data_IF_455258114346
#
_entry.id   IF_455258114346
#
_cell.length_a   1.000
_cell.length_b   1.000
_cell.length_c   1.000
_cell.angle_alpha   90.00
_cell.angle_beta   90.00
_cell.angle_gamma   90.00
#
_symmetry.space_group_name_H-M   'P 1'
#
loop_
_entity.id
_entity.type
_entity.pdbx_description
1 polymer ?
#
# COMPACT_ATOMS: atom_id res chain seq x y z
N UNK A 1 33.11 29.35 32.21
CA UNK A 1 34.00 28.24 31.32
C UNK A 1 33.87 27.01 32.07
N UNK A 2 33.57 26.39 33.46
CA UNK A 2 33.33 24.96 34.00
C UNK A 2 32.29 24.12 34.11
N UNK A 3 30.96 24.86 33.21
CA UNK A 3 30.17 24.22 32.50
C UNK A 3 30.09 24.07 31.13
N UNK A 4 31.00 24.73 30.22
CA UNK A 4 31.65 23.80 28.63
C UNK A 4 32.06 22.66 29.14
N UNK A 5 33.11 22.73 30.00
CA UNK A 5 34.28 21.49 30.23
C UNK A 5 33.59 20.44 30.64
N UNK A 6 32.22 20.60 31.19
CA UNK A 6 31.58 19.23 32.24
C UNK A 6 31.00 18.74 30.72
N UNK A 7 29.96 19.83 29.72
CA UNK A 7 29.64 19.31 28.30
C UNK A 7 29.88 18.43 27.89
N UNK A 8 30.98 18.76 27.53
CA UNK A 8 32.28 18.12 26.47
C UNK A 8 32.67 17.04 27.06
N UNK A 9 33.04 16.48 28.91
CA UNK A 9 32.84 15.23 29.27
C UNK A 9 32.01 14.25 29.19
N UNK A 10 31.12 14.62 29.12
CA UNK A 10 29.58 13.85 29.19
C UNK A 10 29.44 13.45 27.63
N UNK A 11 29.30 14.14 26.39
CA UNK A 11 29.53 14.16 24.57
C UNK A 11 30.47 13.07 24.79
N UNK A 12 32.15 13.27 25.35
CA UNK A 12 32.85 12.17 25.20
C UNK A 12 32.56 10.60 25.12
N UNK A 13 32.00 10.52 26.77
CA UNK A 13 31.71 9.49 27.23
C UNK A 13 30.66 8.42 26.63
N UNK A 14 29.76 9.15 25.92
CA UNK A 14 28.93 8.45 24.96
C UNK A 14 29.53 8.01 23.63
N UNK A 15 30.50 8.33 23.34
CA UNK A 15 31.40 7.83 22.06
C UNK A 15 32.34 6.47 22.50
N UNK A 16 32.76 6.42 23.95
CA UNK A 16 33.40 5.48 24.39
C UNK A 16 32.63 4.57 24.75
N UNK A 17 30.89 4.29 24.99
CA UNK A 17 30.22 3.20 25.53
C UNK A 17 29.54 2.56 24.02
N UNK A 18 29.88 3.01 23.19
CA UNK A 18 29.80 2.05 22.02
C UNK A 18 31.31 1.12 21.72
N UNK A 19 31.25 -0.58 22.67
CA UNK A 19 31.85 -0.90 22.08
C UNK A 19 31.65 -1.33 20.11
N UNK A 20 32.77 -1.85 19.46
CA UNK A 20 33.09 -1.94 18.30
C UNK A 20 32.34 -3.94 18.55
N UNK A 21 31.42 -4.17 17.55
CA UNK A 21 30.48 -5.18 17.85
C UNK A 21 31.73 -5.87 16.64
N UNK A 22 32.79 -6.68 17.34
CA UNK A 22 33.21 -7.39 16.42
C UNK A 22 33.04 -8.41 15.53
N UNK A 23 32.36 -8.51 14.64
CA UNK A 23 32.20 -9.80 13.96
C UNK A 23 33.19 -10.82 13.66
N UNK A 24 33.44 -11.69 14.86
CA UNK A 24 33.95 -12.83 14.70
C UNK A 24 34.03 -13.74 13.04
N UNK A 25 34.67 -13.43 12.11
CA UNK A 25 34.42 -14.28 11.25
C UNK A 25 35.13 -15.97 11.34
N UNK A 26 34.31 -16.82 11.81
CA UNK A 26 34.73 -18.11 12.25
C UNK A 26 34.45 -18.81 10.69
N UNK A 27 35.81 -18.75 10.03
CA UNK A 27 35.83 -19.64 9.04
C UNK A 27 35.57 -21.31 9.59
N UNK A 28 34.48 -21.74 9.44
CA UNK A 28 34.02 -23.26 9.27
C UNK A 28 34.55 -23.82 8.21
N UNK A 29 35.44 -24.54 8.51
CA UNK A 29 36.59 -25.61 7.67
C UNK A 29 35.33 -26.67 7.88
N UNK A 30 34.60 -27.15 6.68
CA UNK A 30 33.72 -28.20 6.32
C UNK A 30 34.86 -29.39 6.24
N UNK A 31 34.57 -30.59 6.90
CA UNK A 31 34.54 -31.62 6.64
C UNK A 31 34.15 -32.32 5.25
N UNK A 32 34.56 -32.98 4.40
CA UNK A 32 34.52 -33.89 3.07
C UNK A 32 33.29 -34.96 3.49
N UNK A 33 32.16 -34.66 3.45
CA UNK A 33 30.81 -35.41 3.43
C UNK A 33 31.21 -35.91 2.00
N UNK A 34 31.13 -37.47 1.89
CA UNK A 34 30.97 -38.54 0.97
C UNK A 34 28.70 -38.34 0.31
N UNK A 35 28.88 -37.72 -1.01
CA UNK A 35 27.69 -37.41 -1.65
C UNK A 35 26.53 -38.71 -1.18
N UNK A 36 25.40 -38.57 -0.29
CA UNK A 36 24.46 -38.86 -0.04
C UNK A 36 23.40 -38.34 -0.82
N UNK A 37 23.35 -38.60 -2.70
CA UNK A 37 22.01 -38.10 -3.26
C UNK A 37 20.82 -38.68 -2.68
N UNK A 38 20.15 -37.78 -1.91
CA UNK A 38 18.52 -37.45 -1.79
C UNK A 38 18.14 -36.50 -2.92
N UNK A 39 17.50 -37.43 -3.63
CA UNK A 39 16.47 -36.28 -5.27
C UNK A 39 15.53 -35.79 -4.11
N UNK A 40 15.91 -35.28 -3.34
CA UNK A 40 14.87 -33.84 -2.72
C UNK A 40 14.11 -33.20 -4.21
N UNK A 41 13.01 -33.34 -4.70
CA UNK A 41 12.13 -32.73 -5.11
C UNK A 41 12.51 -31.00 -5.20
N UNK A 42 13.37 -30.60 -6.25
CA UNK A 42 14.01 -29.24 -6.00
C UNK A 42 12.64 -28.03 -6.08
N UNK A 43 12.47 -27.68 -4.84
CA UNK A 43 12.22 -26.87 -3.82
C UNK A 43 11.06 -26.00 -5.23
N UNK A 44 9.80 -26.29 -4.74
CA UNK A 44 8.64 -25.50 -5.95
C UNK A 44 9.16 -24.40 -5.26
N UNK A 45 9.80 -23.31 -6.02
CA UNK A 45 9.76 -21.68 -5.73
C UNK A 45 8.91 -21.02 -6.52
N UNK A 46 7.83 -21.01 -5.58
CA UNK A 46 6.80 -20.09 -5.68
C UNK A 46 7.10 -18.85 -6.24
N UNK A 47 7.15 -18.78 -7.69
CA UNK A 47 7.42 -17.42 -8.19
C UNK A 47 6.34 -16.32 -7.66
N UNK A 48 5.75 -16.51 -6.57
CA UNK A 48 4.83 -15.23 -5.92
C UNK A 48 5.46 -13.86 -6.25
N UNK A 49 4.77 -13.10 -6.27
CA UNK A 49 4.80 -11.72 -7.13
C UNK A 49 5.36 -11.45 -5.74
N UNK A 50 6.26 -10.30 -5.64
CA UNK A 50 7.22 -9.71 -4.70
C UNK A 50 5.82 -9.39 -3.55
N UNK A 51 5.21 -8.49 -3.89
CA UNK A 51 4.33 -7.80 -2.89
C UNK A 51 3.23 -8.78 -2.15
N UNK A 52 3.18 -10.71 -2.31
CA UNK A 52 2.42 -10.61 -2.13
C UNK A 52 3.39 -11.20 -1.45
N UNK A 53 4.58 -12.03 -1.22
CA UNK A 53 5.55 -12.43 -0.53
C UNK A 53 5.36 -11.74 0.65
N UNK A 54 5.71 -10.16 0.68
CA UNK A 54 5.75 -9.19 1.60
C UNK A 54 4.79 -8.94 2.69
N UNK A 55 3.42 -9.00 2.14
CA UNK A 55 1.94 -9.51 2.95
C UNK A 55 1.81 -10.80 3.49
N UNK A 56 2.15 -11.69 2.84
CA UNK A 56 1.62 -12.99 3.42
C UNK A 56 1.08 -13.36 4.97
N UNK A 57 1.84 -12.97 5.37
CA UNK A 57 1.52 -13.66 7.02
C UNK A 57 0.70 -12.00 7.96
N UNK A 58 0.08 -11.21 6.88
CA UNK A 58 -0.81 -10.74 7.66
C UNK A 58 -2.42 -11.03 6.60
N UNK A 59 -2.39 -11.75 6.06
CA UNK A 59 -3.07 -12.38 4.85
C UNK A 59 -4.36 -13.16 5.56
N UNK A 60 -5.44 -13.07 5.68
CA UNK A 60 -6.14 -13.95 5.93
C UNK A 60 -6.04 -15.66 5.49
N UNK A 61 -5.90 -16.72 6.03
CA UNK A 61 -6.02 -18.23 6.28
C UNK A 61 -7.29 -18.79 5.18
N UNK A 62 -7.42 -18.13 4.02
CA UNK A 62 -8.89 -18.04 3.06
C UNK A 62 -8.27 -17.94 1.77
N UNK A 63 -8.71 -18.65 0.92
CA UNK A 63 -8.37 -18.17 -0.56
C UNK A 63 -8.83 -16.58 -1.02
N UNK A 64 -7.83 -16.37 -1.98
CA UNK A 64 -8.18 -14.79 -1.84
C UNK A 64 -8.56 -14.19 -3.26
N UNK A 65 -9.20 -13.33 -3.35
CA UNK A 65 -9.64 -12.46 -4.58
C UNK A 65 -8.97 -11.27 -4.44
N UNK A 66 -7.97 -11.55 -5.35
CA UNK A 66 -7.30 -9.99 -5.59
C UNK A 66 -7.46 -9.09 -6.81
N UNK A 67 -7.82 -7.86 -6.58
CA UNK A 67 -7.89 -6.76 -7.35
C UNK A 67 -6.48 -5.82 -7.58
N UNK A 68 -6.36 -5.69 -9.35
CA UNK A 68 -5.08 -5.36 -9.43
C UNK A 68 -5.57 -3.82 -10.14
N UNK A 69 -5.41 -2.61 -9.77
CA UNK A 69 -5.37 -1.41 -9.95
C UNK A 69 -4.32 -0.27 -10.09
N UNK A 70 -4.56 -0.30 -11.51
CA UNK A 70 -3.70 0.46 -12.89
C UNK A 70 -2.04 0.20 -12.68
N UNK A 71 -2.04 -0.96 -13.40
CA UNK A 71 -1.21 -1.89 -13.84
C UNK A 71 -1.30 -2.27 -15.34
N UNK A 72 -0.22 -1.90 -15.84
CA UNK A 72 -0.25 -1.83 -16.91
C UNK A 72 -0.14 -3.62 -18.00
N UNK A 73 -1.07 -3.75 -18.87
CA UNK A 73 -1.29 -5.00 -19.51
C UNK A 73 0.47 -5.73 -19.96
N UNK A 74 0.97 -4.94 -19.77
CA UNK A 74 3.09 -6.23 -20.17
C UNK A 74 3.28 -6.38 -18.87
N UNK A 75 3.28 -5.70 -17.72
CA UNK A 75 3.58 -6.06 -16.52
C UNK A 75 2.64 -6.81 -15.78
N UNK A 76 1.24 -6.92 -15.95
CA UNK A 76 0.70 -7.94 -15.59
C UNK A 76 0.99 -9.50 -14.62
N UNK A 77 1.98 -10.02 -15.43
CA UNK A 77 2.25 -11.18 -15.32
C UNK A 77 3.11 -11.21 -13.96
N UNK A 78 3.84 -9.81 -13.79
CA UNK A 78 4.69 -9.72 -12.86
C UNK A 78 3.76 -9.84 -11.53
N UNK A 79 2.81 -9.39 -11.68
CA UNK A 79 2.03 -9.16 -10.28
C UNK A 79 0.91 -9.89 -9.75
N UNK A 80 0.26 -10.57 -10.71
CA UNK A 80 -0.60 -11.99 -10.86
C UNK A 80 -0.01 -12.69 -9.99
N UNK A 81 -0.52 -13.43 -8.68
CA UNK A 81 -0.51 -13.94 -7.68
C UNK A 81 -0.76 -15.85 -8.25
N UNK A 82 -0.14 -16.45 -7.92
CA UNK A 82 -0.58 -17.70 -8.15
C UNK A 82 -0.42 -18.59 -7.35
N UNK A 83 -1.08 -20.37 -6.86
CA UNK A 83 -1.04 -20.85 -6.10
C UNK A 83 -2.33 -20.81 -5.00
N UNK A 84 -2.54 -22.35 -4.56
CA UNK A 84 -3.19 -22.52 -3.68
C UNK A 84 -4.62 -21.88 -2.79
N UNK A 85 -3.49 -20.49 -2.42
CA UNK A 85 -4.29 -19.63 -1.99
C UNK A 85 -4.42 -18.45 -2.37
N UNK A 86 -4.82 -18.87 -3.79
CA UNK A 86 -5.63 -17.41 -4.93
C UNK A 86 -6.77 -18.08 -5.42
N UNK A 87 -7.60 -17.48 -5.65
CA UNK A 87 -9.17 -18.09 -5.83
C UNK A 87 -9.22 -17.03 -6.88
N UNK A 88 -9.00 -15.93 -7.13
CA UNK A 88 -8.95 -15.08 -8.36
C UNK A 88 -8.25 -13.60 -8.47
N UNK A 89 -7.70 -13.44 -9.29
CA UNK A 89 -6.74 -12.39 -10.20
C UNK A 89 -7.76 -11.49 -11.13
N UNK A 90 -8.30 -10.14 -10.59
CA UNK A 90 -9.47 -9.73 -10.81
C UNK A 90 -8.64 -7.93 -11.34
N UNK A 91 -8.59 -7.81 -12.60
CA UNK A 91 -8.33 -6.57 -13.26
C UNK A 91 -8.97 -5.25 -13.18
N UNK A 92 -9.18 -4.41 -12.38
CA UNK A 92 -10.07 -3.01 -12.43
C UNK A 92 -9.14 -1.85 -13.11
N UNK A 93 -10.19 -1.41 -14.13
CA UNK A 93 -9.78 -1.06 -15.39
C UNK A 93 -10.32 0.62 -14.43
N UNK A 94 -9.09 1.61 -15.03
CA UNK A 94 -9.28 3.26 -14.59
C UNK A 94 -9.49 4.02 -16.21
N UNK A 95 -10.96 4.86 -16.37
CA UNK A 95 -11.21 5.71 -17.21
C UNK A 95 -10.44 6.72 -17.03
N UNK A 96 -9.53 6.60 -18.42
CA UNK A 96 -8.60 8.48 -18.42
C UNK A 96 -9.15 9.49 -17.95
N UNK A 97 -8.57 10.17 -17.51
CA UNK A 97 -8.76 11.93 -16.76
C UNK A 97 -8.99 12.60 -17.79
N UNK A 98 -9.93 13.62 -17.96
CA UNK A 98 -10.54 14.32 -19.03
C UNK A 98 -9.42 15.41 -19.07
N UNK A 99 -8.72 16.00 -19.77
CA UNK A 99 -7.86 17.39 -20.20
C UNK A 99 -8.26 18.17 -18.97
N UNK A 100 -10.16 18.93 -19.04
CA UNK A 100 -10.30 19.58 -18.27
C UNK A 100 -10.05 19.33 -16.55
N UNK A 101 -10.17 18.26 -16.34
CA UNK A 101 -9.82 17.79 -15.03
C UNK A 101 -8.41 18.60 -14.48
N UNK A 102 -8.43 19.39 -13.67
CA UNK A 102 -6.87 19.72 -13.18
C UNK A 102 -7.04 20.10 -11.65
N UNK A 103 -6.22 20.23 -10.91
CA UNK A 103 -6.06 20.48 -9.46
C UNK A 103 -6.86 21.58 -8.87
N UNK A 104 -6.79 22.75 -9.97
CA UNK A 104 -7.55 23.72 -9.29
C UNK A 104 -8.86 23.61 -10.15
N UNK A 105 -9.26 22.69 -10.65
CA UNK A 105 -10.68 22.70 -10.90
C UNK A 105 -11.47 21.70 -9.71
N UNK A 106 -10.54 20.89 -9.24
CA UNK A 106 -11.63 20.18 -8.04
C UNK A 106 -10.79 20.63 -6.65
N UNK A 107 -10.07 21.62 -6.20
CA UNK A 107 -9.48 22.12 -5.40
C UNK A 107 -9.23 23.89 -5.97
N UNK A 108 -10.53 25.06 -6.50
CA UNK A 108 -10.56 26.46 -6.40
C UNK A 108 -9.94 26.76 -5.19
N UNK A 109 -9.35 28.47 -5.65
CA UNK A 109 -9.41 29.26 -4.43
C UNK A 109 -10.64 29.64 -3.57
N UNK A 110 -12.06 30.19 -4.50
CA UNK A 110 -13.28 29.99 -4.73
C UNK A 110 -14.51 28.98 -5.01
N UNK A 111 -15.52 29.20 -4.51
CA UNK A 111 -16.07 28.28 -4.94
C UNK A 111 -17.42 29.01 -4.97
N UNK A 112 -18.30 29.57 -5.81
CA UNK A 112 -19.45 29.83 -6.27
C UNK A 112 -20.63 28.76 -5.28
N UNK A 113 -20.95 29.34 -4.63
CA UNK A 113 -22.14 28.30 -3.89
C UNK A 113 -23.18 28.22 -4.84
N UNK A 114 -23.88 29.16 -5.39
CA UNK A 114 -25.33 29.26 -6.06
C UNK A 114 -25.18 28.73 -7.17
N UNK A 115 -23.90 28.76 -8.08
CA UNK A 115 -23.60 28.83 -9.54
C UNK A 115 -22.58 27.81 -9.70
N UNK A 116 -21.79 26.78 -8.98
CA UNK A 116 -20.76 25.99 -9.08
C UNK A 116 -21.27 24.71 -9.70
N UNK A 117 -20.62 23.95 -10.58
CA UNK A 117 -20.15 22.64 -11.06
C UNK A 117 -19.33 21.84 -10.22
N UNK A 118 -19.39 21.20 -9.75
CA UNK A 118 -18.53 19.96 -9.58
C UNK A 118 -17.90 18.61 -10.31
N UNK A 119 -16.70 19.04 -10.26
CA UNK A 119 -15.64 18.29 -11.23
C UNK A 119 -16.07 16.97 -11.02
N UNK A 120 -16.45 15.99 -11.40
CA UNK A 120 -15.86 14.20 -11.13
C UNK A 120 -15.19 14.09 -11.40
N UNK A 121 -14.47 13.12 -10.81
CA UNK A 121 -13.33 12.08 -11.00
C UNK A 121 -13.60 10.45 -11.36
N UNK A 122 -13.59 10.11 -12.32
CA UNK A 122 -13.79 9.14 -13.04
C UNK A 122 -13.43 7.77 -12.23
N UNK A 123 -14.06 7.17 -11.44
CA UNK A 123 -13.97 6.39 -10.75
C UNK A 123 -14.16 4.62 -11.22
N UNK A 124 -13.63 3.61 -10.62
CA UNK A 124 -13.92 2.43 -11.41
C UNK A 124 -15.53 1.63 -10.64
N UNK A 125 -16.82 1.51 -11.36
CA UNK A 125 -17.60 0.58 -11.19
C UNK A 125 -17.42 -0.51 -11.25
N UNK A 126 -16.65 -1.30 -10.19
CA UNK A 126 -16.89 -2.55 -10.33
C UNK A 126 -18.07 -2.78 -9.73
N UNK A 127 -18.47 -4.22 -10.22
CA UNK A 127 -20.05 -4.48 -10.04
C UNK A 127 -19.87 -6.34 -10.14
N UNK A 128 -20.72 -6.62 -9.58
CA UNK A 128 -20.57 -8.05 -9.12
C UNK A 128 -19.42 -8.93 -8.49
N UNK A 129 -19.40 -9.80 -9.21
CA UNK A 129 -18.00 -10.41 -8.53
C UNK A 129 -16.68 -9.84 -8.58
N UNK A 130 -16.77 -8.39 -9.52
CA UNK A 130 -15.82 -7.36 -9.39
C UNK A 130 -15.34 -6.72 -8.32
N UNK A 131 -16.52 -6.53 -7.80
CA UNK A 131 -16.51 -5.70 -6.40
C UNK A 131 -15.78 -6.53 -5.24
N UNK A 132 -15.71 -7.74 -5.23
CA UNK A 132 -15.48 -8.21 -4.26
C UNK A 132 -14.24 -9.07 -3.99
N UNK A 133 -13.44 -8.13 -3.49
CA UNK A 133 -11.83 -8.55 -3.28
C UNK A 133 -11.35 -8.45 -2.04
N UNK A 134 -10.43 -9.10 -1.95
CA UNK A 134 -9.80 -9.62 -0.28
C UNK A 134 -8.64 -8.80 -0.19
N UNK A 135 -7.96 -8.55 -1.36
CA UNK A 135 -6.67 -7.68 -1.04
C UNK A 135 -6.59 -6.93 -2.41
N UNK A 136 -6.18 -5.87 -2.51
CA UNK A 136 -6.00 -4.54 -3.70
C UNK A 136 -5.05 -4.67 -3.85
N UNK A 137 -4.16 -4.60 -5.10
CA UNK A 137 -2.82 -4.19 -5.14
C UNK A 137 -2.78 -2.71 -6.34
N UNK A 138 -2.44 -1.75 -5.84
CA UNK A 138 -2.54 -0.15 -6.74
C UNK A 138 -1.23 -0.08 -7.49
N UNK A 139 -0.91 0.08 -8.23
CA UNK A 139 0.20 1.07 -8.85
C UNK A 139 0.03 2.53 -8.95
N UNK A 140 0.81 3.40 -7.87
CA UNK A 140 0.38 4.74 -7.51
C UNK A 140 1.39 5.14 -8.38
N UNK A 141 1.03 5.80 -9.47
CA UNK A 141 1.43 6.69 -10.37
C UNK A 141 2.74 7.54 -9.58
N UNK A 142 3.67 8.02 -10.01
CA UNK A 142 5.47 8.93 -9.35
C UNK A 142 6.13 9.23 -10.34
N UNK A 143 5.93 11.01 -10.48
CA UNK A 143 6.61 11.16 -11.20
C UNK A 143 7.31 12.35 -10.88
N UNK A 144 7.70 12.79 -9.22
CA UNK A 144 8.04 13.06 -8.94
C UNK A 144 7.47 14.03 -8.27
N UNK A 145 8.36 15.12 -7.53
CA UNK A 145 7.22 15.90 -6.29
C UNK A 145 7.54 17.85 -6.96
N UNK A 146 6.72 18.08 -7.57
CA UNK A 146 6.83 19.65 -8.17
C UNK A 146 5.06 20.14 -7.94
N UNK A 147 5.11 21.07 -8.36
CA UNK A 147 3.95 22.49 -8.07
C UNK A 147 2.86 21.73 -8.74
N UNK A 148 2.55 20.65 -9.36
CA UNK A 148 1.21 20.32 -10.48
C UNK A 148 1.20 18.74 -9.80
N UNK A 149 1.99 18.15 -9.06
CA UNK A 149 2.56 16.84 -8.90
C UNK A 149 2.98 16.06 -7.28
N UNK A 150 2.94 15.10 -6.79
CA UNK A 150 2.98 14.31 -5.62
C UNK A 150 1.66 14.72 -4.96
N UNK A 151 1.47 16.19 -4.16
CA UNK A 151 0.20 16.04 -3.26
C UNK A 151 -0.90 16.53 -4.56
N UNK A 152 -0.33 17.35 -5.32
CA UNK A 152 -1.80 18.34 -6.43
C UNK A 152 -1.36 17.23 -7.36
N UNK A 153 -0.93 15.61 -7.79
CA UNK A 153 -1.73 14.75 -8.54
C UNK A 153 -2.56 14.36 -8.97
N UNK A 154 -3.74 14.66 -9.53
CA UNK A 154 -4.82 14.28 -9.87
C UNK A 154 -4.94 13.13 -10.25
N UNK A 155 -3.97 12.76 -11.25
CA UNK A 155 -3.95 10.73 -11.54
C UNK A 155 -3.91 9.87 -10.34
N UNK A 156 -2.51 10.47 -9.42
CA UNK A 156 -1.86 9.87 -7.86
C UNK A 156 -3.50 10.15 -7.48
N UNK A 157 -4.43 10.66 -7.52
CA UNK A 157 -5.74 11.47 -6.73
C UNK A 157 -6.59 10.34 -6.70
N UNK A 158 -6.76 9.86 -8.76
CA UNK A 158 -7.96 8.99 -8.89
C UNK A 158 -7.54 7.70 -8.58
N UNK A 159 -6.10 7.27 -8.35
CA UNK A 159 -5.79 5.80 -8.47
C UNK A 159 -6.33 5.93 -6.75
N UNK A 160 -5.78 6.94 -6.18
CA UNK A 160 -5.82 6.27 -4.35
C UNK A 160 -7.90 6.19 -4.14
N UNK A 161 -8.38 7.10 -4.61
CA UNK A 161 -9.48 7.00 -4.37
C UNK A 161 -10.28 5.41 -4.79
N UNK A 162 -10.09 5.54 -6.34
CA UNK A 162 -10.51 4.41 -6.84
C UNK A 162 -9.93 2.83 -6.01
N UNK A 163 -8.94 2.77 -5.63
CA UNK A 163 -8.49 1.97 -4.46
C UNK A 163 -9.59 2.18 -3.10
N UNK A 164 -9.91 3.17 -2.54
CA UNK A 164 -10.88 3.26 -1.25
C UNK A 164 -12.09 2.72 -1.83
N UNK A 165 -12.55 3.43 -2.80
CA UNK A 165 -14.21 3.17 -3.33
C UNK A 165 -14.03 1.60 -3.56
N UNK A 166 -12.85 0.80 -4.23
CA UNK A 166 -12.92 -0.46 -4.25
C UNK A 166 -13.48 -0.89 -2.96
N UNK A 167 -12.36 -1.06 -2.13
CA UNK A 167 -11.62 -1.07 -0.66
C UNK A 167 -13.49 -1.10 0.27
N UNK A 168 -14.27 0.11 0.13
CA UNK A 168 -15.57 -0.15 0.59
C UNK A 168 -16.20 -0.85 0.00
N UNK A 169 -16.68 -0.97 -1.15
CA UNK A 169 -17.35 -1.73 -2.10
C UNK A 169 -17.03 -3.09 -1.66
N UNK A 170 -16.16 -3.74 -1.33
CA UNK A 170 -15.90 -5.09 -0.89
C UNK A 170 -16.13 -5.47 0.58
N UNK A 171 -15.86 -4.47 1.55
CA UNK A 171 -16.18 -4.31 2.48
C UNK A 171 -17.71 -4.33 2.96
N UNK A 172 -18.44 -3.60 2.05
CA UNK A 172 -20.19 -3.81 2.33
C UNK A 172 -20.60 -5.02 1.87
N UNK A 173 -19.86 -6.24 1.16
CA UNK A 173 -20.81 -7.09 0.63
C UNK A 173 -20.12 -7.95 1.74
N UNK A 174 -19.60 -7.99 3.14
CA UNK A 174 -19.07 -9.23 4.11
C UNK A 174 -19.67 -8.68 5.39
N UNK A 175 -19.15 -9.43 6.48
CA UNK A 175 -19.64 -9.03 7.59
C UNK A 175 -18.49 -8.92 8.46
N UNK A 176 -18.05 -7.86 9.11
CA UNK A 176 -16.47 -7.81 9.55
C UNK A 176 -15.12 -8.23 8.75
N UNK A 177 -15.46 -7.91 7.49
CA UNK A 177 -14.51 -8.16 6.81
C UNK A 177 -12.91 -7.01 6.75
N UNK A 178 -11.87 -7.34 6.67
CA UNK A 178 -10.77 -6.41 6.45
C UNK A 178 -10.66 -6.48 5.20
N UNK A 179 -10.31 -5.56 4.13
CA UNK A 179 -9.69 -5.66 2.87
C UNK A 179 -8.51 -5.09 2.85
N UNK A 180 -7.44 -5.64 2.44
CA UNK A 180 -6.32 -5.41 2.57
C UNK A 180 -5.74 -4.00 1.58
N UNK A 181 -4.98 -3.31 1.49
CA UNK A 181 -4.46 -2.53 0.27
C UNK A 181 -2.88 -2.57 0.42
N UNK A 182 -2.67 -2.80 -0.77
CA UNK A 182 -1.20 -2.67 -1.07
C UNK A 182 -0.25 -1.60 -2.63
N UNK A 183 -0.17 -0.96 -2.12
CA UNK A 183 0.02 0.27 -2.99
C UNK A 183 2.00 0.35 -3.50
N UNK A 184 1.83 -0.01 -4.74
CA UNK A 184 2.89 -0.20 -5.37
C UNK A 184 3.81 0.82 -5.95
N UNK A 185 5.07 1.97 -6.02
CA UNK A 185 5.55 2.48 -6.12
C UNK A 185 6.10 3.53 -4.97
N UNK A 186 7.40 4.64 -5.31
CA UNK A 186 7.96 5.47 -4.24
C UNK A 186 6.92 6.55 -3.62
N UNK A 187 5.75 6.90 -4.50
CA UNK A 187 5.24 7.95 -3.58
C UNK A 187 4.06 7.20 -2.79
N UNK A 188 3.68 5.91 -2.95
CA UNK A 188 2.88 5.20 -1.53
C UNK A 188 1.58 6.47 -1.87
N UNK A 189 0.36 6.10 -0.70
CA UNK A 189 -0.84 5.99 -0.54
C UNK A 189 -0.79 7.55 -0.12
N UNK A 190 -1.72 8.23 -0.30
CA UNK A 190 -2.33 10.09 0.18
C UNK A 190 -2.68 9.71 1.71
N UNK A 191 -2.20 10.06 2.05
CA UNK A 191 -2.31 10.15 4.20
C UNK A 191 -3.77 11.01 3.85
N UNK A 192 -4.07 11.56 3.54
CA UNK A 192 -5.66 12.27 3.72
C UNK A 192 -6.85 11.16 3.26
N UNK A 193 -6.83 10.42 2.17
CA UNK A 193 -7.51 9.29 2.34
C UNK A 193 -7.46 7.92 3.07
N UNK A 194 -6.03 7.85 3.63
CA UNK A 194 -5.24 6.31 4.17
C UNK A 194 -4.40 7.06 4.93
N UNK A 195 -5.45 6.91 6.05
CA UNK A 195 -5.00 7.06 7.55
C UNK A 195 -3.96 6.71 7.88
N UNK A 196 -2.66 7.47 8.89
CA UNK A 196 -1.38 6.87 9.48
C UNK A 196 -2.07 5.88 10.58
N UNK A 197 -3.07 6.08 11.06
CA UNK A 197 -3.65 5.15 11.79
C UNK A 197 -3.41 3.19 11.13
N UNK A 198 -3.93 3.44 10.03
CA UNK A 198 -3.89 2.12 9.38
C UNK A 198 -2.36 1.81 8.80
N UNK A 199 -2.18 0.51 9.78
CA UNK A 199 -0.24 0.00 10.23
C UNK A 199 0.70 -0.09 8.62
N UNK A 200 0.49 1.67 8.13
CA UNK A 200 1.79 1.68 7.53
C UNK A 200 2.69 1.11 7.45
N UNK A 201 3.23 -0.10 6.88
CA UNK A 201 4.06 -0.27 6.93
C UNK A 201 5.32 -0.66 5.49
N UNK A 202 6.02 0.81 5.36
CA UNK A 202 6.87 0.36 3.60
C UNK A 202 7.81 -0.51 3.78
N UNK A 203 8.06 -1.29 2.89
CA UNK A 203 9.05 -2.44 2.65
C UNK A 203 9.48 -2.03 1.53
N UNK A 204 10.90 -1.28 1.55
CA UNK A 204 11.24 -0.67 0.34
C UNK A 204 10.22 -0.27 -0.68
N UNK A 205 9.45 -0.05 -2.37
CA UNK A 205 8.94 0.43 -3.29
C UNK A 205 7.45 -0.11 -2.78
N UNK A 206 7.20 -0.86 -1.48
CA UNK A 206 5.90 -1.19 -1.50
C UNK A 206 5.62 -0.90 0.07
N UNK A 207 4.43 -0.05 -0.46
CA UNK A 207 3.33 0.31 0.80
C UNK A 207 2.23 -0.30 1.38
N UNK A 208 2.23 -0.67 2.27
CA UNK A 208 1.11 -1.49 2.71
C UNK A 208 -0.22 -0.79 3.52
N UNK A 209 -0.98 -0.93 3.50
CA UNK A 209 -2.62 -0.20 4.30
C UNK A 209 -3.68 -1.27 4.65
N UNK A 210 -4.53 -1.33 5.80
CA UNK A 210 -5.03 -1.75 6.33
C UNK A 210 -6.49 -1.54 6.61
N UNK A 211 -7.62 -1.79 5.67
CA UNK A 211 -8.77 -1.14 5.81
C UNK A 211 -9.35 -2.01 6.92
N UNK A 212 -9.99 -1.58 7.47
CA UNK A 212 -11.17 -2.67 8.53
C UNK A 212 -12.56 -2.41 8.30
N UNK A 213 -13.80 -2.73 7.87
CA UNK A 213 -15.32 -1.83 7.55
C UNK A 213 -15.59 -1.14 9.05
N UNK A 214 -15.30 -1.02 9.84
CA UNK A 214 -15.48 -0.28 10.94
C UNK A 214 -15.35 0.95 11.28
N UNK A 215 -14.03 1.42 9.97
CA UNK A 215 -13.18 2.87 10.04
C UNK A 215 -13.60 3.65 8.97
N UNK A 216 -13.97 3.19 7.97
CA UNK A 216 -14.24 3.74 6.42
C UNK A 216 -15.94 4.36 6.29
N UNK A 217 -16.74 4.61 7.58
CA UNK A 217 -18.09 4.52 7.22
C UNK A 217 -18.09 6.35 6.58
N UNK A 218 -17.80 6.70 5.76
CA UNK A 218 -18.09 8.04 5.10
C UNK A 218 -19.79 8.39 5.68
N UNK A 219 -19.88 9.29 6.31
CA UNK A 219 -20.75 9.84 7.38
C UNK A 219 -22.11 9.62 6.83
N UNK A 220 -23.14 8.71 7.26
CA UNK A 220 -24.77 9.02 7.40
C UNK A 220 -24.83 8.19 8.49
N UNK A 221 -24.84 9.28 9.69
CA UNK A 221 -24.90 9.22 10.56
C UNK A 221 -24.86 10.35 11.57
N UNK A 222 -25.19 11.55 11.26
CA UNK A 222 -25.39 13.03 12.19
C UNK A 222 -26.64 12.55 13.16
N UNK A 223 -25.96 11.43 14.19
CA UNK A 223 -26.57 11.23 15.56
C UNK A 223 -27.46 12.86 16.15
N UNK A 224 -28.26 12.67 16.42
CA UNK A 224 -28.77 13.70 17.01
C UNK A 224 -28.68 13.94 17.90
N UNK A 225 -28.11 15.16 18.24
CA UNK A 225 -26.91 15.81 19.75
C UNK A 225 -28.03 16.05 20.61
N UNK A 226 -28.44 15.18 21.51
CA UNK A 226 -28.74 15.06 22.98
C UNK A 226 -27.85 15.77 23.63
N UNK A 227 -28.45 17.25 23.82
CA UNK A 227 -28.06 18.40 25.03
C UNK A 227 -27.91 19.50 24.58
#
# INVERSE_FOLDING_TARGET
MVYLILISLSLVGLIVSFKPFSISNQIVTSPSSSDIRIDLPAPVVSKNPRWLRLVRDYLPAKKLRIGFLNIEEQERESFEANGPSILENVHVSLDPLPESLTWNSLFPEWIDEENSQCPEIPLPKPEGSNADVDVIVAKVPCSGWSENKGLRDVFRLQVNLAAANLAVKSGLTKVDSAVYVVFVGSCGPMHEIFKCDERVRRVDDYWKEYIRETKMRWGNTITPRDQ
#
